data_IF_642340263023
#
_entry.id   IF_642340263023
#
_cell.length_a   1.000
_cell.length_b   1.000
_cell.length_c   1.000
_cell.angle_alpha   90.00
_cell.angle_beta   90.00
_cell.angle_gamma   90.00
#
_symmetry.space_group_name_H-M   'P 1'
#
loop_
_entity.id
_entity.type
_entity.pdbx_description
1 polymer ?
#
# COMPACT_ATOMS: atom_id res chain seq x y z
N UNK A 1 7.63 38.01 45.98
CA UNK A 1 6.93 37.82 45.15
C UNK A 1 7.15 38.14 43.77
N UNK A 2 8.29 38.81 43.68
CA UNK A 2 8.16 38.94 42.25
C UNK A 2 8.37 37.68 41.36
N UNK A 3 8.98 36.89 42.22
CA UNK A 3 9.40 36.09 41.23
C UNK A 3 8.52 35.13 40.77
N UNK A 4 7.22 35.38 41.18
CA UNK A 4 6.20 34.28 40.54
C UNK A 4 6.47 34.61 39.15
N UNK A 5 6.39 35.98 38.86
CA UNK A 5 6.19 36.09 37.27
C UNK A 5 6.81 35.53 36.73
N UNK A 6 7.92 35.08 37.09
CA UNK A 6 8.70 34.43 35.84
C UNK A 6 8.07 33.11 35.45
N UNK A 7 7.75 32.46 36.43
CA UNK A 7 7.47 31.49 36.14
C UNK A 7 5.69 31.38 35.15
N UNK A 8 5.26 32.15 35.62
CA UNK A 8 4.50 32.27 34.61
C UNK A 8 4.44 31.72 33.44
N UNK A 9 6.10 32.66 33.09
CA UNK A 9 5.91 32.68 31.71
C UNK A 9 6.05 31.18 30.89
N UNK A 10 7.08 31.09 31.75
CA UNK A 10 7.64 29.67 31.55
C UNK A 10 6.65 28.94 31.26
N UNK A 11 5.21 28.65 31.76
CA UNK A 11 4.69 27.74 30.97
C UNK A 11 3.72 27.98 30.05
N UNK A 12 3.58 29.23 29.64
CA UNK A 12 3.01 29.42 28.77
C UNK A 12 3.57 28.93 27.02
N UNK A 13 5.18 28.96 27.39
CA UNK A 13 5.67 28.41 26.23
C UNK A 13 5.81 26.87 26.01
N UNK A 14 6.22 26.08 27.19
CA UNK A 14 6.02 24.93 27.27
C UNK A 14 4.77 24.49 26.57
N UNK A 15 3.60 25.34 26.64
CA UNK A 15 2.64 24.38 26.14
C UNK A 15 2.55 24.30 24.20
N UNK A 16 2.61 25.26 24.11
CA UNK A 16 2.52 25.75 23.21
C UNK A 16 3.42 25.53 22.08
N UNK A 17 4.56 24.65 22.74
CA UNK A 17 5.27 24.05 21.60
C UNK A 17 4.75 22.34 21.47
N UNK A 18 4.10 21.81 22.57
CA UNK A 18 3.30 20.64 22.47
C UNK A 18 2.49 20.88 21.14
N UNK A 19 2.07 21.65 21.13
CA UNK A 19 0.57 21.73 20.46
C UNK A 19 1.28 21.44 18.93
N UNK A 20 2.37 21.64 18.54
CA UNK A 20 2.97 21.91 17.46
C UNK A 20 3.06 20.26 17.49
N UNK A 21 3.80 19.87 17.68
CA UNK A 21 4.04 18.21 17.24
C UNK A 21 2.83 17.73 17.51
N UNK A 22 1.95 18.03 18.35
CA UNK A 22 0.93 16.76 17.63
C UNK A 22 0.45 17.01 15.80
N UNK A 23 0.77 18.04 15.39
CA UNK A 23 0.63 18.31 14.18
C UNK A 23 1.61 17.07 13.61
N UNK A 24 1.84 16.05 13.55
CA UNK A 24 2.26 14.84 12.87
C UNK A 24 1.14 14.27 12.85
N UNK A 25 0.52 14.51 11.40
CA UNK A 25 -0.08 13.58 11.25
C UNK A 25 0.49 12.62 10.08
N UNK A 26 0.07 11.24 10.68
CA UNK A 26 0.57 10.03 9.56
C UNK A 26 -0.09 10.31 8.35
N UNK A 27 0.98 10.72 6.87
CA UNK A 27 0.16 10.82 6.15
C UNK A 27 0.44 9.36 5.04
N UNK A 28 -0.16 9.15 4.29
CA UNK A 28 -0.27 7.48 3.38
C UNK A 28 1.10 8.36 2.94
N UNK A 29 1.99 7.05 2.50
CA UNK A 29 3.33 7.10 1.77
C UNK A 29 2.93 7.41 0.40
N UNK A 30 3.82 8.90 -0.19
CA UNK A 30 3.45 9.05 -1.41
C UNK A 30 3.19 7.80 -2.34
N UNK A 31 2.29 7.69 -3.50
CA UNK A 31 2.42 6.78 -4.41
C UNK A 31 2.13 5.20 -4.27
N UNK A 32 1.34 5.00 -3.25
CA UNK A 32 1.26 3.87 -2.73
C UNK A 32 -0.31 3.71 -3.45
N UNK A 33 -0.75 2.56 -4.14
CA UNK A 33 -2.97 2.31 -4.93
C UNK A 33 -3.51 2.59 -3.01
N UNK A 34 -4.40 3.74 -3.55
CA UNK A 34 -5.38 3.59 -2.35
C UNK A 34 -6.69 3.49 -2.43
N UNK A 35 -6.94 2.16 -3.65
CA UNK A 35 -8.14 2.01 -4.36
C UNK A 35 -9.13 2.82 -4.72
N UNK A 36 -8.33 3.44 -5.32
CA UNK A 36 -9.50 4.27 -5.84
C UNK A 36 -9.28 4.21 -7.76
N UNK A 37 -9.72 4.97 -8.36
CA UNK A 37 -9.96 4.76 -9.83
C UNK A 37 -8.96 5.67 -10.99
N UNK A 38 -7.98 4.70 -11.39
CA UNK A 38 -6.87 5.27 -12.02
C UNK A 38 -7.35 5.52 -13.66
N UNK A 39 -6.66 6.67 -13.93
CA UNK A 39 -7.27 7.37 -15.44
C UNK A 39 -6.01 6.16 -16.37
N UNK A 40 -5.34 6.28 -16.29
CA UNK A 40 -4.10 5.77 -16.88
C UNK A 40 -4.18 3.77 -17.55
N UNK A 41 -4.63 2.88 -18.33
CA UNK A 41 -5.09 2.04 -18.43
C UNK A 41 -3.48 1.23 -18.03
N UNK A 42 -3.66 -0.44 -17.47
CA UNK A 42 -2.82 -0.48 -17.41
C UNK A 42 -1.74 -1.14 -18.53
N UNK A 43 -0.44 -1.29 -18.14
CA UNK A 43 -0.20 -2.10 -19.68
C UNK A 43 -0.51 -3.71 -19.68
N UNK A 44 0.03 -4.43 -20.52
CA UNK A 44 -0.26 -5.86 -21.01
C UNK A 44 0.62 -6.72 -19.70
N UNK A 45 -0.36 -7.59 -18.76
CA UNK A 45 1.02 -8.52 -18.00
C UNK A 45 2.00 -8.80 -18.49
N UNK A 46 3.37 -8.65 -17.81
CA UNK A 46 4.88 -9.34 -17.99
C UNK A 46 4.63 -10.69 -18.07
N UNK A 47 5.54 -11.43 -19.37
CA UNK A 47 5.09 -12.53 -19.17
C UNK A 47 6.32 -12.96 -18.48
N UNK A 48 5.77 -14.08 -17.18
CA UNK A 48 7.51 -14.72 -16.08
C UNK A 48 7.36 -15.86 -16.32
N UNK A 49 8.39 -16.36 -16.41
CA UNK A 49 8.81 -17.87 -16.32
C UNK A 49 8.54 -18.41 -14.87
N UNK A 50 7.45 -19.55 -14.64
CA UNK A 50 6.96 -19.70 -13.56
C UNK A 50 7.83 -20.74 -12.75
N UNK A 51 8.59 -21.18 -13.57
CA UNK A 51 8.93 -22.72 -13.19
C UNK A 51 8.62 -23.90 -12.85
N UNK A 52 9.51 -24.46 -11.62
CA UNK A 52 8.66 -25.67 -10.86
C UNK A 52 8.46 -24.85 -9.40
N UNK A 53 7.65 -25.58 -8.67
CA UNK A 53 7.49 -25.36 -6.85
C UNK A 53 8.79 -25.53 -6.52
N UNK A 54 9.34 -24.49 -5.42
CA UNK A 54 10.58 -25.12 -4.66
C UNK A 54 10.10 -26.48 -3.77
N UNK A 55 8.94 -26.16 -3.23
CA UNK A 55 8.19 -26.93 -2.34
C UNK A 55 6.86 -27.63 -2.35
N UNK A 56 6.40 -28.63 -1.94
CA UNK A 56 5.50 -29.16 -2.68
C UNK A 56 4.14 -28.42 -1.46
N UNK A 57 3.25 -28.30 -2.27
CA UNK A 57 2.27 -27.10 -1.41
C UNK A 57 2.49 -25.66 -1.75
N UNK A 58 3.54 -25.55 -2.80
CA UNK A 58 3.93 -24.10 -2.68
C UNK A 58 2.80 -23.45 -3.96
N UNK A 59 2.38 -22.40 -4.33
CA UNK A 59 1.48 -21.79 -5.10
C UNK A 59 2.41 -20.41 -5.52
N UNK A 60 2.02 -20.66 -7.27
CA UNK A 60 2.56 -19.42 -7.82
C UNK A 60 1.64 -18.02 -7.53
N UNK A 61 2.28 -17.13 -6.82
CA UNK A 61 1.45 -15.71 -6.45
C UNK A 61 2.38 -15.09 -8.30
N UNK A 62 1.28 -14.74 -9.42
CA UNK A 62 1.55 -14.10 -10.02
C UNK A 62 1.74 -12.69 -10.12
N UNK A 63 2.75 -12.04 -10.84
CA UNK A 63 3.15 -10.73 -10.53
C UNK A 63 1.87 -9.95 -10.86
N UNK A 64 2.21 -8.50 -10.88
CA UNK A 64 0.60 -7.95 -11.14
C UNK A 64 1.55 -6.23 -11.39
N UNK A 65 0.15 -5.57 -12.19
CA UNK A 65 0.94 -4.10 -12.30
C UNK A 65 0.53 -3.39 -10.88
N UNK A 66 1.44 -2.70 -10.35
CA UNK A 66 0.79 -1.84 -9.47
C UNK A 66 0.92 -0.70 -9.48
N UNK A 67 -0.08 0.54 -8.78
CA UNK A 67 0.07 2.32 -8.89
C UNK A 67 0.95 2.66 -8.05
N UNK A 68 2.28 3.09 -8.38
CA UNK A 68 2.75 3.85 -7.13
C UNK A 68 3.19 4.84 -7.80
N UNK A 69 3.36 6.15 -7.03
CA UNK A 69 3.79 7.42 -7.87
C UNK A 69 3.51 8.10 -9.06
N UNK A 70 2.23 7.53 -9.30
CA UNK A 70 1.37 8.51 -10.56
C UNK A 70 1.49 7.20 -11.88
N UNK A 71 1.70 5.80 -11.53
CA UNK A 71 2.32 5.17 -12.83
C UNK A 71 2.56 4.07 -12.33
N UNK A 72 2.16 2.90 -13.03
CA UNK A 72 2.24 1.12 -13.12
C UNK A 72 3.32 0.78 -12.74
N UNK A 73 3.75 0.02 -11.89
CA UNK A 73 5.23 -0.58 -11.92
C UNK A 73 4.50 -1.91 -11.38
N UNK A 74 5.90 -2.69 -12.30
CA UNK A 74 5.24 -4.33 -11.97
C UNK A 74 5.86 -4.80 -10.66
N UNK A 75 5.33 -5.62 -10.18
CA UNK A 75 5.63 -6.60 -8.93
C UNK A 75 5.77 -7.70 -9.44
N UNK A 76 6.90 -8.12 -9.00
CA UNK A 76 6.71 -9.81 -10.00
C UNK A 76 6.35 -10.57 -9.25
N UNK A 77 6.13 -11.84 -9.71
CA UNK A 77 5.43 -12.82 -8.89
C UNK A 77 6.36 -13.77 -8.36
N UNK A 78 5.97 -14.88 -7.64
CA UNK A 78 7.31 -15.52 -6.58
C UNK A 78 6.11 -16.78 -5.94
N UNK A 79 7.19 -17.54 -5.78
CA UNK A 79 6.50 -18.96 -5.20
C UNK A 79 6.23 -18.66 -3.66
N UNK A 80 5.42 -18.98 -3.05
CA UNK A 80 5.02 -19.10 -1.72
C UNK A 80 3.63 -20.48 -0.87
N UNK A 81 3.76 -20.02 0.19
CA UNK A 81 3.07 -21.40 1.05
C UNK A 81 1.33 -21.36 0.30
N UNK A 82 1.12 -22.42 0.11
CA UNK A 82 -0.70 -22.64 -0.37
C UNK A 82 -1.22 -22.80 0.41
N UNK A 83 -2.82 -22.81 0.32
CA UNK A 83 -3.73 -22.56 0.99
C UNK A 83 -4.55 -23.40 1.44
N UNK A 84 -4.65 -24.82 2.11
CA UNK A 84 -5.58 -26.48 1.90
C UNK A 84 -6.78 -25.53 1.57
N UNK A 85 -7.24 -25.99 0.04
CA UNK A 85 -8.54 -26.04 0.02
C UNK A 85 -9.06 -24.43 -0.77
N UNK A 86 -7.63 -23.62 -0.91
CA UNK A 86 -8.34 -22.49 -1.82
C UNK A 86 -7.21 -22.39 -2.83
N UNK A 87 -7.81 -21.80 -3.97
CA UNK A 87 -6.63 -21.40 -4.88
C UNK A 87 -6.28 -20.04 -4.79
N UNK A 88 -5.28 -19.29 -5.34
CA UNK A 88 -4.49 -17.76 -5.35
C UNK A 88 -5.43 -17.34 -6.76
N UNK A 89 -6.53 -16.01 -6.49
CA UNK A 89 -6.64 -15.28 -7.57
C UNK A 89 -5.58 -13.96 -7.50
N UNK A 90 -4.72 -14.11 -8.82
CA UNK A 90 -3.85 -12.88 -8.50
C UNK A 90 -4.76 -11.26 -8.81
N UNK A 91 -3.90 -10.33 -8.23
CA UNK A 91 -4.57 -8.74 -8.71
C UNK A 91 -4.22 -8.71 -10.13
N UNK A 92 -5.91 -8.21 -10.25
CA UNK A 92 -6.29 -7.55 -12.16
C UNK A 92 -6.88 -6.24 -11.90
N UNK A 93 -6.30 -5.67 -12.99
CA UNK A 93 -7.11 -4.14 -13.28
C UNK A 93 -8.75 -4.33 -14.23
N UNK A 94 -9.52 -3.50 -13.62
CA UNK A 94 -10.80 -3.88 -13.97
C UNK A 94 -11.53 -2.27 -14.24
N UNK A 95 -11.86 -2.43 -15.89
CA UNK A 95 -12.22 -1.40 -16.01
C UNK A 95 -13.83 -0.48 -15.31
N UNK A 96 -13.87 0.47 -14.62
CA UNK A 96 -14.79 0.87 -13.98
C UNK A 96 -14.93 2.58 -14.87
N UNK A 97 -16.38 2.49 -15.35
CA UNK A 97 -16.42 3.78 -15.74
C UNK A 97 -15.30 4.60 -16.71
N UNK A 98 -14.78 5.68 -16.44
CA UNK A 98 -13.51 6.51 -17.16
C UNK A 98 -12.26 5.93 -16.91
N UNK A 99 -12.51 4.75 -15.84
CA UNK A 99 -10.87 4.31 -15.63
C UNK A 99 -10.64 3.08 -15.34
N UNK A 100 -9.66 2.73 -14.51
CA UNK A 100 -8.87 1.54 -14.05
C UNK A 100 -9.26 1.43 -12.15
N UNK A 101 -9.98 -0.09 -11.40
CA UNK A 101 -9.36 -0.11 -10.14
C UNK A 101 -9.05 -1.31 -10.09
N UNK A 102 -7.89 -1.40 -9.33
CA UNK A 102 -7.32 -2.69 -9.06
C UNK A 102 -8.77 -3.38 -8.27
N UNK A 103 -8.57 -5.04 -8.86
CA UNK A 103 -8.84 -5.71 -8.19
C UNK A 103 -8.22 -6.91 -6.92
N UNK A 104 -7.63 -6.62 -5.74
CA UNK A 104 -7.15 -7.13 -5.25
C UNK A 104 -6.69 -9.01 -5.36
N UNK A 105 -5.65 -9.35 -5.09
CA UNK A 105 -5.47 -10.83 -5.16
C UNK A 105 -6.38 -11.42 -3.91
N UNK A 106 -6.81 -12.81 -3.85
CA UNK A 106 -7.51 -13.18 -2.93
C UNK A 106 -6.98 -14.58 -2.84
N UNK A 107 -7.55 -15.30 -1.75
CA UNK A 107 -7.93 -16.80 -1.79
C UNK A 107 -9.41 -17.24 -2.29
N UNK A 108 -9.48 -18.11 -2.98
CA UNK A 108 -10.85 -18.44 -3.22
C UNK A 108 -11.02 -19.95 -3.35
N UNK A 109 -11.78 -20.59 -3.23
CA UNK A 109 -12.84 -21.92 -2.74
C UNK A 109 -12.98 -22.36 -4.22
#
# INVERSE_FOLDING_TARGET
MKSLRGLKTVAGIALLSGALLGGCVVAPAPGYYSGGVVAVAPPAPQVEVVGVAPTPGYVWFGGYWNWVGGRHVWVPGYWGPGRAGYHWVPHTWVRVGGGWRMAPGHWAR
#
